data_IF_043906490127
#
_entry.id   IF_043906490127
#
_cell.length_a   1.000
_cell.length_b   1.000
_cell.length_c   1.000
_cell.angle_alpha   90.00
_cell.angle_beta   90.00
_cell.angle_gamma   90.00
#
_symmetry.space_group_name_H-M   'P 1'
#
loop_
_entity.id
_entity.type
_entity.pdbx_description
1 polymer ?
#
# COMPACT_ATOMS: atom_id res chain seq x y z
N UNK A 1 19.46 -85.25 30.25
CA UNK A 1 19.32 -83.82 31.45
C UNK A 1 20.45 -82.85 30.99
N UNK A 2 21.07 -83.25 29.97
CA UNK A 2 21.90 -81.77 29.31
C UNK A 2 20.54 -80.86 28.22
N UNK A 3 19.94 -80.68 27.55
CA UNK A 3 19.31 -79.90 27.14
C UNK A 3 18.19 -79.11 27.52
N UNK A 4 17.95 -79.49 29.08
CA UNK A 4 16.94 -78.29 29.75
C UNK A 4 17.84 -77.71 30.00
N UNK A 5 19.04 -77.86 30.77
CA UNK A 5 20.24 -77.04 31.10
C UNK A 5 20.93 -75.75 29.62
N UNK A 6 21.16 -76.42 29.26
CA UNK A 6 20.88 -75.39 27.55
C UNK A 6 19.97 -74.41 27.33
N UNK A 7 18.80 -75.08 27.37
CA UNK A 7 17.34 -74.12 27.41
C UNK A 7 17.22 -72.82 28.17
N UNK A 8 17.69 -73.24 29.71
CA UNK A 8 17.47 -72.72 30.87
C UNK A 8 18.62 -71.34 30.47
N UNK A 9 19.96 -71.83 30.05
CA UNK A 9 20.66 -70.56 30.00
C UNK A 9 19.99 -69.79 28.71
N UNK A 10 19.99 -70.22 27.81
CA UNK A 10 19.33 -69.57 26.30
C UNK A 10 18.55 -68.65 27.01
N UNK A 11 17.22 -68.76 27.74
CA UNK A 11 16.05 -67.98 28.15
C UNK A 11 16.78 -67.20 29.45
N UNK A 12 17.39 -67.31 30.11
CA UNK A 12 18.37 -66.31 31.10
C UNK A 12 18.88 -65.19 30.43
N UNK A 13 19.95 -65.49 29.46
CA UNK A 13 20.57 -64.76 28.31
C UNK A 13 19.26 -63.78 27.51
N UNK A 14 18.34 -64.39 27.26
CA UNK A 14 17.55 -63.12 26.36
C UNK A 14 16.72 -62.41 27.27
N UNK A 15 16.64 -62.84 28.54
CA UNK A 15 16.03 -61.81 29.65
C UNK A 15 17.12 -60.63 30.06
N UNK A 16 18.32 -61.01 29.60
CA UNK A 16 19.18 -60.38 30.40
C UNK A 16 19.66 -58.96 29.07
N UNK A 17 19.73 -59.74 28.24
CA UNK A 17 19.38 -59.12 26.94
C UNK A 17 18.14 -57.75 26.51
N UNK A 18 17.44 -58.11 27.14
CA UNK A 18 16.30 -57.62 27.10
C UNK A 18 16.11 -56.67 28.57
N UNK A 19 16.74 -56.67 29.45
CA UNK A 19 16.64 -55.78 30.21
C UNK A 19 17.81 -54.82 30.36
N UNK A 20 18.50 -54.74 29.53
CA UNK A 20 19.87 -53.96 29.16
C UNK A 20 19.09 -53.39 27.74
N UNK A 21 18.41 -53.83 26.78
CA UNK A 21 17.49 -52.89 25.86
C UNK A 21 16.51 -51.92 26.61
N UNK A 22 15.63 -52.34 27.22
CA UNK A 22 15.06 -51.54 28.27
C UNK A 22 15.09 -50.73 29.35
N UNK A 23 16.91 -50.96 29.67
CA UNK A 23 17.73 -50.14 30.69
C UNK A 23 18.31 -48.89 28.97
N UNK A 24 18.68 -49.04 28.23
CA UNK A 24 18.84 -48.55 27.65
C UNK A 24 18.04 -46.92 27.03
N UNK A 25 16.88 -47.84 26.64
CA UNK A 25 15.18 -46.77 26.23
C UNK A 25 15.38 -45.95 27.17
N UNK A 26 15.14 -46.30 28.60
CA UNK A 26 14.83 -45.86 29.95
C UNK A 26 16.12 -44.55 29.94
N UNK A 27 17.27 -44.99 30.13
CA UNK A 27 18.21 -43.81 29.77
C UNK A 27 18.05 -42.80 28.92
N UNK A 28 18.04 -43.01 27.50
CA UNK A 28 17.85 -42.50 26.31
C UNK A 28 16.62 -41.46 26.49
N UNK A 29 15.35 -42.04 27.30
CA UNK A 29 14.57 -41.00 27.53
C UNK A 29 14.75 -40.21 28.78
N UNK A 30 15.58 -40.34 29.88
CA UNK A 30 15.82 -39.64 30.84
C UNK A 30 16.90 -38.36 30.21
N UNK A 31 17.86 -38.79 29.45
CA UNK A 31 18.74 -38.24 28.70
C UNK A 31 18.67 -37.54 27.05
N UNK A 32 18.08 -38.02 26.85
CA UNK A 32 17.14 -36.78 25.60
C UNK A 32 16.86 -35.35 25.81
N UNK A 33 18.14 -34.45 25.21
CA UNK A 33 17.55 -32.96 25.38
C UNK A 33 16.54 -32.49 24.94
N UNK A 34 15.59 -33.21 24.20
CA UNK A 34 14.37 -32.93 23.53
C UNK A 34 13.15 -32.72 24.53
N UNK A 35 13.12 -33.48 25.36
CA UNK A 35 12.45 -33.10 26.83
C UNK A 35 12.74 -31.50 27.89
N UNK A 36 13.98 -31.51 27.77
CA UNK A 36 14.07 -30.08 29.03
C UNK A 36 14.32 -28.71 28.36
N UNK A 37 14.46 -28.97 26.77
CA UNK A 37 14.29 -27.80 26.07
C UNK A 37 12.41 -27.41 25.85
N UNK A 38 11.49 -28.50 25.93
CA UNK A 38 10.17 -28.02 25.56
C UNK A 38 9.39 -27.34 26.40
N UNK A 39 9.53 -26.86 27.78
CA UNK A 39 9.33 -26.08 28.80
C UNK A 39 9.96 -25.36 29.08
N UNK A 40 10.76 -24.72 28.58
CA UNK A 40 10.91 -22.76 28.82
C UNK A 40 9.89 -22.18 27.85
N UNK A 41 8.91 -22.25 28.49
CA UNK A 41 8.16 -20.72 27.59
C UNK A 41 8.75 -19.36 27.54
N UNK A 42 9.12 -19.47 26.11
CA UNK A 42 10.55 -18.45 25.39
C UNK A 42 9.13 -17.29 25.36
N UNK A 43 9.57 -16.43 26.41
CA UNK A 43 8.82 -15.70 26.93
C UNK A 43 8.92 -13.96 25.60
N UNK A 44 9.83 -13.90 24.92
CA UNK A 44 10.52 -13.70 23.99
C UNK A 44 9.44 -13.68 22.48
N UNK A 45 9.27 -14.96 22.38
CA UNK A 45 8.28 -15.45 21.23
C UNK A 45 6.96 -15.08 21.69
N UNK A 46 6.06 -15.39 22.97
CA UNK A 46 4.78 -14.64 23.22
C UNK A 46 5.11 -13.24 23.31
N UNK A 47 6.03 -12.23 23.85
CA UNK A 47 5.77 -11.04 22.94
C UNK A 47 5.87 -10.94 22.13
N UNK A 48 6.13 -11.61 20.92
CA UNK A 48 6.07 -11.03 19.52
C UNK A 48 5.13 -11.41 18.79
N UNK A 49 3.98 -12.30 19.54
CA UNK A 49 3.18 -12.93 19.06
C UNK A 49 1.69 -11.85 19.61
N UNK A 50 2.14 -10.85 20.53
CA UNK A 50 0.81 -9.99 20.95
C UNK A 50 0.92 -8.93 19.90
N UNK A 51 -0.42 -8.46 19.01
CA UNK A 51 -0.96 -7.87 18.34
C UNK A 51 0.03 -6.44 18.91
N UNK A 52 0.92 -5.55 17.89
CA UNK A 52 1.38 -4.66 17.76
C UNK A 52 0.21 -3.75 17.59
N UNK A 53 -0.09 -3.02 19.18
CA UNK A 53 -1.31 -2.42 19.31
C UNK A 53 -0.37 -1.06 18.77
N UNK A 54 -0.50 -0.94 17.41
CA UNK A 54 -0.05 0.38 16.64
C UNK A 54 -0.89 1.56 17.11
N UNK A 55 -0.46 2.05 18.31
CA UNK A 55 -0.97 3.08 18.70
C UNK A 55 -0.80 4.48 17.53
N UNK A 56 -1.94 4.20 16.88
CA UNK A 56 -1.90 5.66 15.34
C UNK A 56 -2.59 6.76 16.68
N UNK A 57 -1.56 7.11 16.86
CA UNK A 57 -1.72 8.37 17.72
C UNK A 57 -1.78 9.47 16.50
N UNK A 58 -3.05 9.65 15.92
CA UNK A 58 -3.34 10.45 15.07
C UNK A 58 -2.97 11.83 15.52
N UNK A 59 -2.03 12.43 14.84
CA UNK A 59 -1.35 13.82 15.17
C UNK A 59 -2.30 14.72 15.08
N UNK A 60 -2.50 15.28 16.58
CA UNK A 60 -3.93 16.40 16.67
C UNK A 60 -3.95 17.19 15.50
N UNK A 61 -5.41 17.46 14.73
CA UNK A 61 -5.73 18.64 13.91
C UNK A 61 -5.41 19.64 13.88
N UNK A 62 -4.69 20.45 15.25
CA UNK A 62 -4.42 21.50 16.02
C UNK A 62 -3.62 21.21 16.97
N UNK A 63 -2.31 22.23 16.78
CA UNK A 63 -1.12 22.45 17.60
C UNK A 63 -0.81 23.79 18.01
N UNK A 64 -0.99 24.45 19.19
CA UNK A 64 -0.77 25.94 19.53
C UNK A 64 -1.92 26.88 18.93
N UNK A 65 -3.03 26.32 18.49
CA UNK A 65 -3.81 27.19 17.89
C UNK A 65 -3.68 27.35 16.17
N UNK A 66 -2.89 26.67 15.63
CA UNK A 66 -2.57 26.29 14.26
C UNK A 66 -3.36 25.25 13.53
N UNK A 67 -3.89 25.09 12.94
CA UNK A 67 -4.72 24.03 11.89
C UNK A 67 -3.35 22.96 10.99
N UNK A 68 -3.14 21.95 11.56
CA UNK A 68 -2.15 21.19 10.79
C UNK A 68 -2.41 20.91 9.34
N UNK A 69 -1.27 21.58 8.68
CA UNK A 69 -1.88 21.63 6.68
C UNK A 69 -0.95 20.50 6.59
N UNK A 70 -1.83 19.55 5.41
CA UNK A 70 -1.74 18.30 4.82
C UNK A 70 -1.72 18.08 3.53
N UNK A 71 -1.00 18.46 2.68
CA UNK A 71 -0.93 18.16 1.18
C UNK A 71 -0.97 16.81 0.67
N UNK A 72 -1.74 16.58 0.22
CA UNK A 72 -1.75 15.22 -0.53
C UNK A 72 -1.30 14.91 -2.17
N UNK A 73 -0.46 14.82 -2.35
CA UNK A 73 0.15 14.77 -4.18
C UNK A 73 -0.41 13.73 -4.47
N UNK A 74 -0.92 13.51 -5.91
CA UNK A 74 -1.65 12.35 -6.31
C UNK A 74 -1.19 12.24 -7.78
N UNK A 75 -0.65 11.62 -8.39
CA UNK A 75 -0.36 11.09 -9.56
C UNK A 75 -0.66 10.11 -10.24
N UNK A 76 -1.78 10.41 -11.20
CA UNK A 76 -2.49 9.60 -12.46
C UNK A 76 -1.45 9.41 -13.58
N UNK A 77 -2.65 8.02 -14.08
CA UNK A 77 -2.37 7.44 -15.32
C UNK A 77 -0.65 6.84 -15.45
N UNK A 78 0.10 6.46 -14.19
CA UNK A 78 0.89 5.91 -13.75
C UNK A 78 1.30 4.61 -13.93
N UNK A 79 2.41 3.80 -13.62
CA UNK A 79 3.82 4.36 -13.77
C UNK A 79 4.00 4.52 -15.22
N UNK A 80 5.25 5.19 -15.74
CA UNK A 80 5.49 5.39 -16.69
C UNK A 80 7.30 6.14 -16.72
N UNK A 81 7.82 6.34 -17.69
CA UNK A 81 9.22 6.68 -17.98
C UNK A 81 9.72 7.96 -17.31
N UNK A 82 8.76 8.05 -16.57
CA UNK A 82 9.05 9.59 -15.83
C UNK A 82 9.18 9.18 -14.20
N UNK A 83 8.36 8.50 -13.82
CA UNK A 83 8.14 7.93 -12.62
C UNK A 83 9.26 7.60 -11.75
N UNK A 84 10.14 7.09 -12.17
CA UNK A 84 11.30 6.87 -11.51
C UNK A 84 12.31 8.08 -10.99
N UNK A 85 12.05 8.99 -12.05
CA UNK A 85 12.62 10.71 -11.20
C UNK A 85 12.03 11.24 -10.81
N UNK A 86 10.80 11.22 -10.69
CA UNK A 86 9.84 11.75 -9.37
C UNK A 86 10.04 11.45 -8.09
N UNK A 87 10.17 9.74 -8.16
CA UNK A 87 10.16 8.90 -7.17
C UNK A 87 11.76 9.20 -6.05
N UNK A 88 12.93 9.67 -7.00
CA UNK A 88 13.99 10.15 -6.59
C UNK A 88 13.91 11.69 -5.94
N UNK A 89 12.69 12.53 -6.95
CA UNK A 89 12.67 13.89 -6.13
C UNK A 89 11.96 14.13 -4.78
N UNK A 90 10.75 13.28 -4.84
CA UNK A 90 10.10 12.75 -3.77
C UNK A 90 11.23 12.13 -2.31
N UNK A 91 11.66 11.16 -2.50
CA UNK A 91 12.73 10.65 -1.41
C UNK A 91 13.56 12.01 -1.34
N UNK A 92 14.28 12.56 -2.15
CA UNK A 92 15.05 13.64 -1.85
C UNK A 92 14.57 15.10 -1.03
N UNK A 93 13.35 15.19 -0.85
CA UNK A 93 12.39 15.73 0.27
C UNK A 93 11.84 15.11 1.24
N UNK A 94 12.00 14.16 1.25
CA UNK A 94 10.75 13.16 2.25
C UNK A 94 9.49 13.61 2.28
N UNK A 95 8.87 13.57 0.64
CA UNK A 95 8.01 13.76 0.90
C UNK A 95 7.19 12.02 0.31
N UNK A 96 6.02 12.24 0.79
CA UNK A 96 5.18 10.70 1.01
C UNK A 96 3.98 11.09 0.10
N UNK A 97 3.36 10.51 -1.12
CA UNK A 97 2.53 10.50 -2.48
C UNK A 97 1.41 9.72 -2.53
N UNK A 98 0.73 9.58 -3.35
CA UNK A 98 -0.28 8.92 -3.85
C UNK A 98 -0.52 8.83 -5.38
N UNK A 99 -0.31 7.24 -5.57
CA UNK A 99 -0.17 7.43 -6.89
C UNK A 99 -1.42 6.36 -7.51
N UNK A 100 -2.15 6.79 -8.67
CA UNK A 100 -3.70 6.06 -9.08
C UNK A 100 -3.00 5.36 -10.80
N UNK A 101 -2.69 3.68 -10.61
CA UNK A 101 -1.94 3.55 -11.89
C UNK A 101 -3.39 2.46 -12.74
N UNK A 102 -2.57 3.01 -13.92
CA UNK A 102 -3.45 2.10 -15.11
C UNK A 102 -2.85 0.68 -14.98
N UNK A 103 -4.00 -0.49 -15.57
CA UNK A 103 -3.40 -2.02 -15.38
C UNK A 103 -2.83 -2.41 -16.60
N UNK A 104 -2.76 -1.46 -17.50
CA UNK A 104 -1.63 -1.85 -18.22
C UNK A 104 -0.20 -1.29 -17.89
N UNK A 105 -0.14 -0.38 -17.40
CA UNK A 105 1.29 0.28 -17.18
C UNK A 105 1.63 -0.62 -15.79
N UNK A 106 0.85 -0.97 -15.36
CA UNK A 106 1.15 -1.82 -13.94
C UNK A 106 1.69 -3.41 -14.29
N UNK A 107 1.70 -3.53 -15.56
CA UNK A 107 2.05 -4.93 -16.56
C UNK A 107 3.46 -4.39 -16.77
N UNK A 108 3.34 -3.27 -17.44
CA UNK A 108 4.73 -2.85 -18.22
C UNK A 108 6.17 -2.48 -17.15
N UNK A 109 5.26 -1.79 -16.30
CA UNK A 109 6.17 -1.55 -15.41
C UNK A 109 6.25 -1.92 -13.62
N UNK A 110 6.09 -2.99 -13.70
CA UNK A 110 5.82 -4.10 -11.67
C UNK A 110 7.18 -3.57 -11.04
N UNK A 111 7.93 -3.20 -11.40
CA UNK A 111 9.51 -2.92 -10.77
C UNK A 111 9.12 -0.84 -10.13
N UNK A 112 8.33 -0.59 -10.90
CA UNK A 112 8.23 0.90 -10.46
C UNK A 112 7.13 0.87 -9.26
N UNK A 113 5.71 -0.01 -9.87
CA UNK A 113 4.59 -0.18 -8.70
C UNK A 113 5.42 -0.78 -7.38
N UNK A 114 6.40 -1.81 -7.50
CA UNK A 114 6.79 -2.15 -6.36
C UNK A 114 7.42 -1.02 -5.38
N UNK A 115 8.37 -0.23 -6.05
CA UNK A 115 9.12 0.97 -5.75
C UNK A 115 8.61 1.99 -5.13
N UNK A 116 7.63 2.31 -6.02
CA UNK A 116 6.50 3.30 -5.03
C UNK A 116 5.89 2.93 -3.60
N UNK A 117 5.60 1.58 -3.99
CA UNK A 117 4.87 0.84 -2.28
C UNK A 117 6.74 0.83 -1.39
N UNK A 118 7.29 0.67 -1.37
CA UNK A 118 8.39 0.13 -0.92
C UNK A 118 9.15 1.36 -0.16
N UNK A 119 9.13 2.58 -1.40
CA UNK A 119 9.38 3.79 -0.72
C UNK A 119 8.54 4.74 -0.01
N UNK A 120 7.26 4.10 0.55
CA UNK A 120 6.43 4.24 1.44
C UNK A 120 4.86 5.26 0.98
N UNK A 121 4.71 5.20 -0.57
CA UNK A 121 4.02 6.13 -0.90
C UNK A 121 2.55 5.06 -1.08
N UNK A 122 1.10 5.66 -1.35
CA UNK A 122 0.06 4.88 -1.52
C UNK A 122 0.19 4.65 -3.13
N UNK A 123 -0.35 3.10 -3.05
CA UNK A 123 -0.35 2.89 -4.81
C UNK A 123 -2.15 2.28 -4.84
N UNK A 124 -2.92 3.08 -5.63
CA UNK A 124 -4.21 2.89 -5.90
C UNK A 124 -3.95 3.10 -7.38
N UNK A 125 -5.95 2.61 -7.53
CA UNK A 125 -6.66 2.26 -8.79
C UNK A 125 -6.72 3.27 -9.77
N UNK A 126 -6.57 3.16 -10.80
CA UNK A 126 -6.98 4.25 -11.91
C UNK A 126 -7.36 3.51 -13.17
N UNK A 127 -8.09 1.97 -12.94
CA UNK A 127 -9.09 1.44 -14.26
C UNK A 127 -8.12 0.52 -14.78
N UNK A 128 -8.56 -0.19 -16.20
CA UNK A 128 -7.65 -0.95 -16.83
C UNK A 128 -7.58 -0.03 -17.96
N UNK A 129 -8.88 0.37 -19.04
CA UNK A 129 -9.07 1.15 -20.11
C UNK A 129 -8.91 2.68 -19.97
N UNK A 130 -8.89 2.92 -18.98
CA UNK A 130 -9.28 4.70 -18.76
C UNK A 130 -10.16 5.52 -20.13
N UNK A 131 -11.00 4.49 -20.38
CA UNK A 131 -12.41 4.55 -21.28
C UNK A 131 -13.59 5.26 -20.98
N UNK A 132 -13.83 6.53 -21.06
CA UNK A 132 -15.12 7.24 -20.36
C UNK A 132 -16.19 6.10 -20.77
N UNK A 133 -16.76 5.74 -21.67
CA UNK A 133 -17.69 4.90 -22.41
C UNK A 133 -17.76 3.34 -21.64
N UNK A 134 -16.60 2.81 -21.52
CA UNK A 134 -16.54 1.29 -20.76
C UNK A 134 -17.07 1.73 -19.46
N UNK A 135 -16.21 2.56 -18.72
CA UNK A 135 -16.29 2.56 -17.39
C UNK A 135 -18.26 3.60 -16.72
N UNK A 136 -18.29 4.23 -17.43
CA UNK A 136 -19.63 4.80 -17.00
C UNK A 136 -20.65 4.86 -17.59
N UNK A 137 -20.70 4.57 -19.50
CA UNK A 137 -22.09 4.29 -19.85
C UNK A 137 -22.40 2.85 -19.79
N UNK A 138 -21.36 1.87 -19.97
CA UNK A 138 -21.60 0.69 -19.75
C UNK A 138 -21.35 -0.10 -18.65
N UNK A 139 -20.61 0.84 -17.07
CA UNK A 139 -21.07 0.66 -16.00
C UNK A 139 -19.43 -0.41 -15.68
N UNK A 140 -18.74 -0.28 -16.31
CA UNK A 140 -17.66 -1.07 -15.82
C UNK A 140 -16.58 -0.77 -14.79
N UNK A 141 -17.12 0.62 -14.30
CA UNK A 141 -15.92 1.25 -13.06
C UNK A 141 -15.66 -0.22 -12.16
N UNK A 142 -16.53 -0.58 -11.72
CA UNK A 142 -15.99 -1.15 -10.46
C UNK A 142 -15.73 -2.46 -10.92
N UNK A 143 -15.96 -3.07 -12.18
CA UNK A 143 -15.16 -4.51 -12.63
C UNK A 143 -13.01 -4.02 -13.13
N UNK A 144 -13.28 -3.11 -13.52
CA UNK A 144 -11.68 -2.44 -13.99
C UNK A 144 -10.96 -2.42 -12.91
N UNK A 145 -11.78 -1.53 -11.50
CA UNK A 145 -11.16 -1.03 -10.51
C UNK A 145 -10.65 -2.52 -9.71
N UNK A 146 -11.27 -3.57 -10.11
CA UNK A 146 -11.14 -5.10 -9.64
C UNK A 146 -9.88 -5.63 -10.41
N UNK A 147 -9.84 -5.84 -11.21
CA UNK A 147 -9.21 -6.08 -12.51
C UNK A 147 -7.86 -5.65 -12.04
N UNK A 148 -7.46 -4.34 -12.16
CA UNK A 148 -6.41 -3.50 -11.37
C UNK A 148 -6.31 -3.51 -10.21
N UNK A 149 -6.76 -3.81 -9.02
CA UNK A 149 -6.51 -4.21 -7.74
C UNK A 149 -5.99 -5.42 -8.07
N UNK A 150 -6.05 -6.71 -8.54
CA UNK A 150 -5.91 -7.98 -8.24
C UNK A 150 -4.05 -8.15 -9.19
N UNK A 151 -4.06 -7.00 -10.23
CA UNK A 151 -2.49 -6.84 -10.95
C UNK A 151 -1.89 -5.95 -9.67
N UNK A 152 -2.00 -5.17 -8.76
CA UNK A 152 -1.40 -4.44 -7.68
C UNK A 152 -0.92 -5.19 -6.91
N UNK A 153 -1.97 -6.27 -6.13
CA UNK A 153 -1.78 -6.96 -4.84
C UNK A 153 -0.91 -7.92 -5.93
N UNK A 154 -0.63 -8.93 -6.51
CA UNK A 154 0.17 -9.66 -7.38
C UNK A 154 1.37 -8.85 -6.92
N UNK A 155 1.83 -7.75 -6.99
CA UNK A 155 3.20 -7.33 -7.14
C UNK A 155 3.58 -6.69 -5.50
N UNK A 156 2.56 -6.14 -5.27
CA UNK A 156 3.00 -5.80 -3.78
C UNK A 156 2.45 -5.86 -2.06
N UNK A 157 1.59 -7.19 -2.47
CA UNK A 157 1.02 -8.63 -1.46
C UNK A 157 -0.18 -7.60 -0.57
N UNK A 158 -0.33 -6.76 -1.21
CA UNK A 158 -1.53 -5.92 -0.59
C UNK A 158 -3.06 -5.35 -1.47
N UNK A 159 -3.82 -5.59 -1.01
CA UNK A 159 -5.28 -5.13 -2.03
C UNK A 159 -5.67 -3.78 -1.64
N UNK A 160 -5.13 -2.59 -2.36
CA UNK A 160 -5.63 -1.30 -2.29
C UNK A 160 -6.91 -1.02 -2.19
N UNK A 161 -7.98 0.03 -1.48
CA UNK A 161 -8.96 0.25 -1.23
C UNK A 161 -9.37 1.67 -2.31
N UNK A 162 -8.76 2.71 -2.25
CA UNK A 162 -8.86 4.00 -3.07
C UNK A 162 -8.43 3.42 -4.71
N UNK A 163 -9.41 4.21 -4.79
CA UNK A 163 -9.67 4.22 -6.90
C UNK A 163 -9.99 6.01 -6.87
N UNK A 164 -9.33 6.11 -8.10
CA UNK A 164 -9.32 7.26 -8.52
C UNK A 164 -10.32 7.43 -9.93
N UNK A 165 -11.61 8.04 -9.85
CA UNK A 165 -12.13 7.98 -11.20
C UNK A 165 -11.34 8.35 -12.55
N UNK A 166 -10.94 7.63 -13.85
CA UNK A 166 -11.04 8.41 -14.92
C UNK A 166 -11.59 10.07 -14.70
N UNK A 167 -11.11 11.08 -16.01
CA UNK A 167 -12.04 12.10 -15.86
C UNK A 167 -12.67 12.80 -14.41
N UNK A 168 -12.52 11.87 -13.47
CA UNK A 168 -13.15 12.61 -12.37
C UNK A 168 -14.67 11.94 -12.39
N UNK A 169 -15.31 12.10 -10.53
CA UNK A 169 -16.08 11.07 -10.67
C UNK A 169 -17.82 11.55 -11.36
N UNK A 170 -17.85 13.08 -11.47
CA UNK A 170 -18.77 13.72 -11.92
C UNK A 170 -18.75 13.86 -13.39
N UNK A 171 -20.35 14.08 -14.25
CA UNK A 171 -20.79 13.12 -13.59
C UNK A 171 -20.90 11.48 -13.74
N UNK A 172 -19.95 10.95 -14.19
CA UNK A 172 -19.90 8.99 -14.65
C UNK A 172 -19.90 8.62 -13.92
N UNK A 173 -19.79 8.69 -12.41
CA UNK A 173 -20.19 7.76 -11.14
C UNK A 173 -21.51 8.13 -10.76
N UNK A 174 -22.76 7.64 -11.25
CA UNK A 174 -24.08 8.11 -11.26
C UNK A 174 -24.46 7.18 -9.91
N UNK A 175 -25.45 7.27 -9.27
CA UNK A 175 -25.59 6.34 -8.01
C UNK A 175 -25.70 5.11 -8.06
N UNK A 176 -26.02 4.55 -9.26
CA UNK A 176 -26.11 3.15 -9.02
C UNK A 176 -24.75 2.36 -9.20
N UNK A 177 -23.67 3.33 -10.02
CA UNK A 177 -22.18 2.94 -9.90
C UNK A 177 -21.61 2.88 -8.54
N UNK A 178 -22.23 4.51 -7.22
CA UNK A 178 -21.70 4.71 -6.29
C UNK A 178 -21.84 3.59 -5.72
N UNK A 179 -23.43 3.08 -5.64
CA UNK A 179 -23.56 1.93 -4.87
C UNK A 179 -22.99 0.86 -4.88
N UNK A 180 -22.63 0.26 -6.14
CA UNK A 180 -21.44 -1.04 -6.45
C UNK A 180 -20.11 -0.14 -6.05
N UNK A 181 -19.52 0.90 -5.81
CA UNK A 181 -18.19 0.98 -5.44
C UNK A 181 -18.11 0.66 -3.68
N UNK A 182 -19.39 1.16 -3.12
CA UNK A 182 -19.66 1.02 -1.73
C UNK A 182 -19.80 -0.26 -1.27
N UNK A 183 -20.27 -0.85 -2.32
CA UNK A 183 -20.70 -2.41 -1.95
C UNK A 183 -19.68 -3.32 -2.44
N UNK A 184 -18.68 -2.85 -3.04
CA UNK A 184 -17.34 -3.40 -3.64
C UNK A 184 -16.24 -3.10 -2.71
N UNK A 185 -16.29 -2.20 -1.23
CA UNK A 185 -15.45 -2.14 -0.25
C UNK A 185 -14.53 -0.79 -1.14
N UNK A 186 -14.79 -0.58 -2.05
CA UNK A 186 -13.97 0.55 -2.42
C UNK A 186 -13.83 2.16 -2.43
N UNK A 187 -13.36 2.80 -1.90
CA UNK A 187 -13.42 4.40 -2.16
C UNK A 187 -12.85 5.49 -3.15
N UNK A 188 -13.14 6.21 -3.18
CA UNK A 188 -13.20 7.49 -4.12
C UNK A 188 -12.90 8.47 -4.00
N UNK A 189 -11.26 8.94 -4.65
CA UNK A 189 -10.84 10.23 -4.28
C UNK A 189 -10.86 11.01 -5.84
N UNK A 190 -11.27 11.88 -5.61
CA UNK A 190 -11.22 12.90 -7.09
C UNK A 190 -10.35 13.84 -6.09
N UNK A 191 -10.15 15.46 -6.44
CA UNK A 191 -9.40 16.09 -6.18
C UNK A 191 -10.13 17.45 -5.46
N UNK A 192 -9.09 18.53 -5.04
CA UNK A 192 -9.28 19.42 -4.43
C UNK A 192 -8.92 20.31 -5.41
N UNK A 193 -7.41 20.62 -6.28
CA UNK A 193 -6.71 21.12 -6.84
C UNK A 193 -6.08 20.38 -8.20
N UNK A 194 -6.84 20.99 -9.19
CA UNK A 194 -6.36 20.60 -10.49
C UNK A 194 -5.01 21.44 -10.93
N UNK A 195 -4.22 20.99 -11.04
CA UNK A 195 -2.84 21.65 -11.72
C UNK A 195 -2.87 21.89 -13.31
N UNK A 196 -3.69 21.03 -13.87
CA UNK A 196 -3.73 21.76 -15.39
C UNK A 196 -2.43 21.28 -15.84
N UNK A 197 -1.37 20.66 -15.56
CA UNK A 197 -0.14 19.90 -15.91
C UNK A 197 -0.16 19.21 -17.62
N UNK A 198 -1.70 18.47 -18.09
CA UNK A 198 -1.98 18.30 -19.13
C UNK A 198 -1.98 19.55 -20.47
N UNK A 199 -2.53 20.51 -19.72
CA UNK A 199 -2.62 21.45 -20.75
C UNK A 199 -1.69 21.89 -21.47
N UNK A 200 0.11 21.95 -20.66
CA UNK A 200 0.93 22.11 -21.16
C UNK A 200 1.81 21.33 -21.64
N UNK A 201 1.13 20.08 -22.46
CA UNK A 201 1.94 19.04 -23.21
C UNK A 201 2.58 19.49 -24.61
N UNK A 202 2.31 20.80 -24.80
CA UNK A 202 3.00 21.32 -26.26
C UNK A 202 4.30 22.40 -25.69
N UNK A 203 4.37 22.93 -24.64
CA UNK A 203 5.09 23.86 -24.19
C UNK A 203 6.31 23.26 -23.63
N UNK A 204 7.39 24.41 -23.72
CA UNK A 204 8.61 24.16 -23.57
C UNK A 204 8.53 23.47 -21.67
N UNK A 205 9.41 22.37 -21.31
CA UNK A 205 9.47 21.93 -20.15
C UNK A 205 9.24 22.93 -19.20
N UNK A 206 10.66 23.67 -19.09
CA UNK A 206 10.63 24.58 -17.57
C UNK A 206 9.55 25.34 -17.65
N UNK A 207 9.20 26.19 -18.91
CA UNK A 207 8.31 27.09 -18.84
C UNK A 207 6.72 26.88 -18.30
N UNK A 208 6.44 25.26 -18.89
CA UNK A 208 5.34 24.75 -18.43
C UNK A 208 5.50 24.41 -16.56
N UNK A 209 6.43 24.09 -16.55
CA UNK A 209 7.01 23.17 -14.76
C UNK A 209 6.47 24.33 -14.05
N UNK A 210 7.14 26.08 -14.40
CA UNK A 210 6.99 26.98 -13.45
C UNK A 210 5.52 27.02 -13.68
N UNK A 211 4.50 27.50 -15.00
CA UNK A 211 3.30 27.35 -14.18
C UNK A 211 2.29 26.63 -13.84
N UNK A 212 2.81 25.24 -13.69
CA UNK A 212 2.20 24.51 -13.20
C UNK A 212 2.00 24.84 -11.53
N UNK A 213 3.16 24.59 -11.52
CA UNK A 213 3.65 25.18 -9.71
C UNK A 213 3.16 26.22 -9.40
N UNK A 214 2.64 26.75 -10.30
CA UNK A 214 2.20 28.05 -10.19
C UNK A 214 0.41 28.07 -9.40
N UNK A 215 -0.26 27.23 -10.69
CA UNK A 215 -1.25 26.81 -10.47
C UNK A 215 -1.66 26.28 -9.24
N UNK A 216 -0.60 25.26 -8.75
CA UNK A 216 -1.32 24.38 -7.18
C UNK A 216 -0.96 25.58 -6.25
N UNK A 217 0.10 26.05 -6.44
CA UNK A 217 0.70 27.07 -5.08
C UNK A 217 -0.78 28.33 -5.04
N UNK A 218 -1.26 28.81 -6.20
CA UNK A 218 -2.29 29.65 -5.82
C UNK A 218 -3.19 29.36 -5.00
N UNK A 219 -4.21 27.87 -5.51
CA UNK A 219 -5.04 27.45 -5.05
C UNK A 219 -4.96 26.60 -3.77
N UNK A 220 -3.55 26.20 -3.09
CA UNK A 220 -3.41 25.90 -1.90
C UNK A 220 -3.73 26.63 -0.44
N UNK A 221 -4.95 26.59 -0.32
CA UNK A 221 -5.60 27.33 1.45
C UNK A 221 -6.16 26.76 2.09
N UNK A 222 -6.62 25.35 1.83
CA UNK A 222 -7.51 24.85 2.54
C UNK A 222 -6.32 23.80 3.58
N UNK A 223 -6.64 23.24 4.81
CA UNK A 223 -5.93 22.63 5.67
C UNK A 223 -5.59 21.16 5.02
N UNK A 224 -6.34 20.09 4.05
CA UNK A 224 -5.88 19.02 3.19
C UNK A 224 -6.75 19.79 1.89
N UNK A 225 -5.10 19.67 1.12
CA UNK A 225 -5.65 19.57 -0.44
C UNK A 225 -5.43 18.66 -0.98
N UNK A 226 -5.91 17.61 -1.83
CA UNK A 226 -5.76 16.82 -2.64
C UNK A 226 -5.30 17.50 -3.90
N UNK A 227 -4.24 16.82 -4.46
CA UNK A 227 -3.54 17.45 -5.82
C UNK A 227 -3.38 16.86 -6.87
N UNK A 228 -4.29 17.07 -8.17
CA UNK A 228 -4.31 16.40 -9.39
C UNK A 228 -2.73 16.34 -10.04
N UNK A 229 -1.86 15.45 -10.30
CA UNK A 229 -1.18 15.56 -11.72
C UNK A 229 -0.95 14.34 -12.50
N UNK A 230 -0.15 14.16 -12.88
CA UNK A 230 0.32 13.45 -14.00
C UNK A 230 1.68 13.09 -14.18
N UNK A 231 2.11 11.97 -13.90
CA UNK A 231 3.58 11.63 -13.90
C UNK A 231 4.30 10.85 -15.19
N UNK A 232 3.01 10.87 -16.13
CA UNK A 232 3.77 10.12 -17.58
C UNK A 232 3.79 11.81 -18.29
N UNK A 233 4.21 13.02 -17.33
CA UNK A 233 4.50 14.42 -18.26
C UNK A 233 5.74 14.33 -17.75
N UNK A 234 6.66 15.00 -18.76
CA UNK A 234 7.72 15.65 -18.25
C UNK A 234 7.69 16.70 -17.48
N UNK A 235 6.76 17.64 -18.03
CA UNK A 235 6.64 19.45 -17.78
C UNK A 235 5.88 19.07 -15.85
N UNK A 236 4.65 18.11 -15.95
CA UNK A 236 4.33 17.59 -14.46
C UNK A 236 5.62 17.53 -13.59
N UNK A 237 6.53 15.88 -13.63
CA UNK A 237 7.52 16.30 -12.58
C UNK A 237 8.53 17.09 -12.55
N UNK A 238 8.51 17.93 -13.50
CA UNK A 238 9.83 18.86 -13.52
C UNK A 238 8.70 20.11 -12.41
N UNK A 239 7.90 20.14 -12.12
CA UNK A 239 7.10 21.00 -11.42
C UNK A 239 7.17 20.91 -9.69
N UNK A 240 7.06 19.37 -10.31
CA UNK A 240 7.38 19.11 -8.37
C UNK A 240 8.03 19.31 -7.78
N UNK A 241 9.52 19.79 -7.87
CA UNK A 241 10.47 20.50 -6.82
C UNK A 241 9.90 21.80 -6.38
N UNK A 242 9.55 22.59 -7.34
CA UNK A 242 8.84 23.96 -7.03
C UNK A 242 7.62 23.73 -5.90
N UNK A 243 6.46 22.88 -6.20
CA UNK A 243 5.34 22.56 -5.76
C UNK A 243 5.56 22.37 -4.24
N UNK A 244 6.86 21.40 -4.10
CA UNK A 244 7.01 20.78 -2.70
C UNK A 244 7.51 21.76 -1.95
N UNK A 245 8.57 22.49 -2.00
CA UNK A 245 9.15 24.17 -1.72
C UNK A 245 7.88 25.33 -1.20
N UNK A 246 7.17 25.38 -1.93
CA UNK A 246 6.32 26.29 -1.70
C UNK A 246 5.20 26.07 -0.90
N UNK A 247 4.72 24.94 -1.54
CA UNK A 247 3.65 24.31 -0.14
C UNK A 247 4.39 24.23 1.20
N UNK A 248 5.16 23.48 1.60
CA UNK A 248 6.24 23.70 2.92
C UNK A 248 6.25 24.81 3.30
N UNK A 249 6.77 25.85 2.53
CA UNK A 249 6.64 27.70 3.09
C UNK A 249 5.22 27.90 3.40
N UNK A 250 4.22 27.34 2.96
CA UNK A 250 2.95 27.48 3.23
C UNK A 250 2.65 26.36 4.03
N UNK A 251 3.21 25.74 5.09
CA UNK A 251 3.50 25.13 6.22
C UNK A 251 2.36 23.82 5.81
N UNK A 252 2.81 22.89 4.46
CA UNK A 252 1.91 21.91 4.61
C UNK A 252 2.74 20.99 4.51
N UNK A 253 2.61 19.99 5.18
CA UNK A 253 3.09 18.22 5.07
C UNK A 253 2.57 17.49 3.96
N UNK A 254 3.66 16.72 3.39
CA UNK A 254 2.95 15.85 2.57
C UNK A 254 2.92 14.42 2.50
N UNK A 255 1.86 13.98 2.92
CA UNK A 255 1.60 12.64 3.19
C UNK A 255 0.94 11.79 2.21
N UNK A 256 1.40 10.65 2.27
CA UNK A 256 0.49 9.74 1.26
C UNK A 256 -1.32 9.43 1.85
N UNK A 257 -1.95 9.27 1.14
CA UNK A 257 -3.23 8.57 1.39
C UNK A 257 -3.16 7.09 1.81
N UNK A 258 -3.69 7.07 3.69
CA UNK A 258 -3.64 6.14 4.70
C UNK A 258 -5.18 5.40 4.69
N UNK A 259 -5.36 4.41 4.46
CA UNK A 259 -7.05 3.41 4.38
C UNK A 259 -7.27 3.69 5.62
N UNK A 260 -6.80 3.42 6.65
CA UNK A 260 -7.05 3.51 8.07
C UNK A 260 -7.24 5.20 8.67
N UNK A 261 -7.07 6.47 7.66
CA UNK A 261 -7.52 7.51 8.04
C UNK A 261 -8.40 8.64 6.48
N UNK A 262 -9.07 7.61 5.85
CA UNK A 262 -9.75 7.94 5.07
C UNK A 262 -10.74 9.19 5.74
N UNK A 263 -11.35 10.01 4.27
CA UNK A 263 -11.80 11.28 4.42
C UNK A 263 -12.61 11.31 3.25
N UNK A 264 -13.90 11.47 3.07
CA UNK A 264 -14.51 11.34 1.81
C UNK A 264 -13.74 13.22 1.06
N UNK A 265 -13.03 13.00 -0.42
CA UNK A 265 -13.31 13.63 -1.03
C UNK A 265 -13.45 13.23 -2.61
N UNK A 266 -14.37 13.74 -2.82
CA UNK A 266 -15.61 13.39 -4.21
C UNK A 266 -16.16 14.91 -4.53
N UNK A 267 -16.62 14.90 -6.09
CA UNK A 267 -17.40 15.73 -6.56
C UNK A 267 -19.29 15.81 -6.09
N UNK A 268 -19.46 14.89 -5.87
CA UNK A 268 -20.57 13.90 -5.39
C UNK A 268 -20.70 13.90 -3.89
N UNK A 269 -19.52 15.09 -3.12
CA UNK A 269 -20.65 14.87 -1.77
C UNK A 269 -20.66 13.99 -0.99
N UNK A 270 -20.40 12.83 -2.00
CA UNK A 270 -21.00 11.20 -1.20
C UNK A 270 -20.48 10.59 -0.10
N UNK A 271 -20.32 10.81 1.11
CA UNK A 271 -19.50 10.37 2.72
C UNK A 271 -19.34 9.30 2.65
N UNK A 272 -19.93 8.23 1.64
CA UNK A 272 -20.10 6.78 1.94
C UNK A 272 -18.88 6.53 1.16
N UNK A 273 -17.70 6.89 0.48
CA UNK A 273 -17.07 6.67 -0.57
C UNK A 273 -15.81 7.44 -0.54
#
# INVERSE_FOLDING_TARGET
>A
MEKAFKIKRVVFVLIAIAAVAIGYFMFQSITSPAKAVAKQENVVQLASEQPKVEMNKTAPSRFNGKERKVAYLTFDDGPGKYTAELLNTLKQHDAKATFFLIGANVKEFPDLVKRENAEGHYVGMHSMTHNFAKLYKNGEYVNEMKEDQSLIANIIGKSPKLTRPPYGSMPGLNEGLRNKVVEGGFKVWDWTIDSLDWKYNKMQVDAAAAQIAQNVLTNATKPQEVILMHDIHPQSVAAVPAILKGLKEKGYEFEAYHEESHFPVNFWHDNRM
#
